data_IF_388716523211
#
_entry.id   IF_388716523211
#
_cell.length_a   1.000
_cell.length_b   1.000
_cell.length_c   1.000
_cell.angle_alpha   90.00
_cell.angle_beta   90.00
_cell.angle_gamma   90.00
#
_symmetry.space_group_name_H-M   'P 1'
#
loop_
_entity.id
_entity.type
_entity.pdbx_description
1 polymer ?
#
# COMPACT_ATOMS: atom_id res chain seq x y z
N UNK A 1 -0.76 7.63 73.47
CA UNK A 1 -0.28 6.47 72.06
C UNK A 1 -1.10 6.75 71.44
N UNK A 2 -0.56 7.39 70.10
CA UNK A 2 -1.48 7.41 68.55
C UNK A 2 -0.49 6.71 67.86
N UNK A 3 -0.84 5.76 67.29
CA UNK A 3 0.14 4.74 66.49
C UNK A 3 -0.55 5.23 64.80
N UNK A 4 0.05 6.17 63.81
CA UNK A 4 0.03 6.41 62.57
C UNK A 4 0.19 5.39 61.85
N UNK A 5 -0.87 4.67 61.20
CA UNK A 5 -0.63 3.76 60.33
C UNK A 5 -0.18 4.17 58.89
N UNK A 6 0.78 4.28 58.09
CA UNK A 6 0.76 4.35 56.95
C UNK A 6 0.48 3.08 55.69
N UNK A 7 -0.59 3.27 55.03
CA UNK A 7 -1.09 2.64 54.01
C UNK A 7 -0.41 2.87 52.92
N UNK A 8 0.52 1.89 52.39
CA UNK A 8 1.69 1.99 51.26
C UNK A 8 1.18 1.69 50.17
N UNK A 9 0.23 2.31 49.16
CA UNK A 9 -0.29 1.89 48.14
C UNK A 9 0.83 1.49 46.85
N UNK A 10 0.94 0.51 46.78
CA UNK A 10 1.58 -0.08 45.72
C UNK A 10 1.38 0.17 44.08
N UNK A 11 1.62 0.98 43.51
CA UNK A 11 1.15 1.15 42.21
C UNK A 11 1.38 -0.49 41.26
N UNK A 12 0.86 -1.03 41.27
CA UNK A 12 0.58 -2.11 40.29
C UNK A 12 0.97 -1.14 38.72
N UNK A 13 1.91 -0.93 37.77
CA UNK A 13 2.30 -0.66 36.87
C UNK A 13 1.87 -1.08 35.59
N UNK A 14 0.69 -1.77 35.49
CA UNK A 14 0.78 -2.48 34.27
C UNK A 14 1.10 -1.64 32.70
N UNK A 15 1.63 -2.56 32.14
CA UNK A 15 2.13 -2.40 30.84
C UNK A 15 1.55 -2.32 30.17
N UNK A 16 0.55 -1.68 29.33
CA UNK A 16 -0.05 -1.36 28.33
C UNK A 16 0.59 -2.18 26.45
N UNK A 17 0.52 -3.17 26.55
CA UNK A 17 0.97 -3.61 25.21
C UNK A 17 -0.13 -3.14 24.02
N UNK A 18 0.88 -2.24 23.24
CA UNK A 18 0.39 -1.47 21.97
C UNK A 18 -0.40 -2.82 20.92
N UNK A 19 -1.49 -2.72 20.79
CA UNK A 19 -2.49 -3.61 19.81
C UNK A 19 -2.00 -3.62 18.27
N UNK A 20 -2.49 -4.82 17.78
CA UNK A 20 -2.15 -4.73 16.30
C UNK A 20 -4.09 -4.81 15.46
N UNK A 21 -4.51 -4.40 15.04
CA UNK A 21 -6.00 -3.95 14.60
C UNK A 21 -5.67 -4.49 12.66
N UNK A 22 -6.29 -5.50 12.49
CA UNK A 22 -6.00 -5.84 11.10
C UNK A 22 -7.41 -5.42 9.86
N UNK A 23 -7.01 -4.40 8.91
CA UNK A 23 -8.05 -4.30 8.09
C UNK A 23 -8.24 -4.85 6.52
N UNK A 24 -9.16 -5.90 6.43
CA UNK A 24 -8.77 -6.36 5.09
C UNK A 24 -9.01 -5.67 4.03
N UNK A 25 -8.63 -5.52 2.95
CA UNK A 25 -8.59 -4.87 1.96
C UNK A 25 -9.39 -5.80 0.64
N UNK A 26 -10.52 -5.44 0.49
CA UNK A 26 -11.16 -6.63 -0.36
C UNK A 26 -11.47 -7.50 0.05
N UNK A 27 -11.85 -8.48 -0.80
CA UNK A 27 -12.64 -10.16 -0.18
C UNK A 27 -11.73 -10.99 -1.42
N UNK A 28 -12.19 -12.48 -1.32
CA UNK A 28 -11.79 -12.97 -2.27
C UNK A 28 -12.22 -12.65 -3.88
N UNK A 29 -13.41 -12.29 -3.97
CA UNK A 29 -14.20 -11.74 -4.80
C UNK A 29 -13.98 -10.65 -5.67
N UNK A 30 -12.95 -9.82 -5.31
CA UNK A 30 -12.76 -8.48 -5.04
C UNK A 30 -13.36 -7.34 -5.05
N UNK A 31 -14.21 -7.37 -4.08
CA UNK A 31 -15.10 -6.45 -3.22
C UNK A 31 -14.50 -4.95 -3.47
N UNK A 32 -15.26 -4.27 -2.83
CA UNK A 32 -15.10 -2.70 -2.81
C UNK A 32 -15.36 -2.34 -1.45
N UNK A 33 -14.52 -3.03 -0.58
CA UNK A 33 -14.78 -3.02 0.77
C UNK A 33 -13.61 -3.09 1.34
N UNK A 34 -13.69 -2.33 3.10
CA UNK A 34 -12.80 -2.69 3.78
C UNK A 34 -13.48 -3.60 5.29
N UNK A 35 -12.39 -4.37 5.92
CA UNK A 35 -13.43 -5.12 6.71
C UNK A 35 -12.50 -5.43 7.97
N UNK A 36 -12.97 -4.96 9.10
CA UNK A 36 -13.63 -4.17 9.21
C UNK A 36 -13.41 -2.72 8.39
N UNK A 37 -14.71 -1.97 8.51
CA UNK A 37 -15.15 -0.42 7.60
C UNK A 37 -14.97 0.45 8.75
N UNK A 38 -14.92 0.22 10.14
CA UNK A 38 -14.85 1.02 10.92
C UNK A 38 -14.48 0.10 12.65
N UNK A 39 -12.99 0.82 12.93
CA UNK A 39 -12.92 0.23 13.92
C UNK A 39 -12.24 1.33 15.40
N UNK A 40 -11.85 0.81 16.34
CA UNK A 40 -11.64 1.72 17.34
C UNK A 40 -10.24 0.79 17.82
N UNK A 41 -9.39 2.14 18.18
CA UNK A 41 -7.68 2.03 18.35
C UNK A 41 -7.42 2.63 19.38
N UNK A 42 -6.81 2.25 20.09
CA UNK A 42 -6.03 3.55 21.45
C UNK A 42 -4.94 3.70 20.08
N UNK A 43 -4.15 4.60 21.32
CA UNK A 43 -2.85 5.45 21.14
C UNK A 43 -1.72 4.64 21.32
N UNK A 44 -1.37 4.46 20.09
CA UNK A 44 0.02 3.41 20.05
C UNK A 44 -0.31 2.33 19.34
N UNK A 45 -1.53 2.25 19.13
CA UNK A 45 -1.98 0.90 18.60
C UNK A 45 -1.50 0.79 17.09
N UNK A 46 -1.03 -0.61 16.11
CA UNK A 46 -1.07 -0.07 15.28
C UNK A 46 -2.59 -0.82 14.24
N UNK A 47 -2.79 -0.53 12.86
CA UNK A 47 -3.54 -0.82 12.20
C UNK A 47 -3.04 -1.03 10.60
N UNK A 48 -2.72 -2.69 10.27
CA UNK A 48 -2.76 -3.39 9.73
C UNK A 48 -3.42 -3.30 8.50
N UNK A 49 -3.61 -2.93 6.98
CA UNK A 49 -3.84 -2.99 6.22
C UNK A 49 -3.63 -4.33 5.34
N UNK A 50 -4.32 -5.63 5.12
CA UNK A 50 -3.90 -6.70 4.06
C UNK A 50 -4.71 -6.55 2.68
N UNK A 51 -4.29 -7.16 1.93
CA UNK A 51 -4.97 -6.73 0.50
C UNK A 51 -5.23 -8.00 -0.02
N UNK A 52 -6.66 -8.45 -0.60
CA UNK A 52 -7.35 -9.24 -1.43
C UNK A 52 -6.49 -9.04 -2.93
N UNK A 53 -7.08 -9.92 -3.83
CA UNK A 53 -6.85 -9.43 -5.64
C UNK A 53 -7.13 -8.33 -5.79
N UNK A 54 -6.44 -8.54 -7.12
CA UNK A 54 -6.76 -7.09 -7.95
C UNK A 54 -5.99 -5.92 -7.54
N UNK A 55 -6.53 -4.52 -7.92
CA UNK A 55 -5.77 -3.73 -7.41
C UNK A 55 -6.30 -2.75 -6.50
N UNK A 56 -5.90 -2.24 -5.18
CA UNK A 56 -6.65 -1.92 -4.23
C UNK A 56 -5.41 -0.63 -3.50
N UNK A 57 -5.77 0.25 -2.74
CA UNK A 57 -5.29 1.14 -2.13
C UNK A 57 -5.84 1.77 -1.04
N UNK A 58 -5.07 2.35 0.03
CA UNK A 58 -5.24 3.09 0.87
C UNK A 58 -4.75 4.54 1.13
N UNK A 59 -5.83 6.00 0.75
CA UNK A 59 -5.46 6.86 1.11
C UNK A 59 -5.88 7.36 2.15
N UNK A 60 -5.75 8.10 3.23
CA UNK A 60 -6.22 9.02 3.94
C UNK A 60 -6.68 10.22 3.74
N UNK A 61 -7.88 11.06 4.17
CA UNK A 61 -8.64 11.47 3.85
C UNK A 61 -9.26 12.40 4.68
N UNK A 62 -10.18 13.41 4.16
CA UNK A 62 -10.78 14.48 5.39
C UNK A 62 -12.28 14.16 5.06
N UNK A 63 -12.90 13.85 6.52
CA UNK A 63 -14.82 13.62 6.58
C UNK A 63 -15.23 14.39 5.24
N UNK A 64 -15.05 15.70 5.39
CA UNK A 64 -15.46 16.63 4.28
C UNK A 64 -14.88 16.57 2.86
N UNK A 65 -13.82 15.81 2.43
CA UNK A 65 -13.39 15.75 0.85
C UNK A 65 -13.36 13.84 0.90
N UNK A 66 -14.37 13.40 0.85
CA UNK A 66 -13.63 11.67 0.44
C UNK A 66 -13.51 11.58 -0.99
N UNK A 67 -12.67 10.60 -1.45
CA UNK A 67 -11.90 10.40 -2.37
C UNK A 67 -11.17 11.49 -2.87
N UNK A 68 -10.73 12.35 -1.88
CA UNK A 68 -9.82 13.14 -2.45
C UNK A 68 -8.39 12.89 -0.90
N UNK A 69 -7.13 12.95 -1.54
CA UNK A 69 -6.11 12.74 -0.43
C UNK A 69 -6.21 14.14 0.44
N UNK A 70 -6.11 13.61 1.70
CA UNK A 70 -5.71 15.21 2.66
C UNK A 70 -4.23 15.30 2.42
N UNK A 71 -3.89 16.18 3.14
CA UNK A 71 -2.78 17.49 2.82
C UNK A 71 -1.60 16.53 4.32
N UNK A 72 -0.47 15.64 3.33
CA UNK A 72 0.39 14.97 4.75
C UNK A 72 -0.29 13.81 5.16
N UNK A 73 -1.77 13.14 4.39
CA UNK A 73 -2.54 11.98 4.77
C UNK A 73 -1.62 10.53 4.35
N UNK A 74 -1.78 9.58 5.33
CA UNK A 74 -1.01 8.30 4.95
C UNK A 74 -1.10 7.81 3.64
N UNK A 75 -0.82 7.19 2.65
CA UNK A 75 -0.74 6.61 1.34
C UNK A 75 -0.01 5.15 1.89
N UNK A 76 -1.16 4.29 1.06
CA UNK A 76 -0.06 3.01 1.17
C UNK A 76 0.50 2.26 -0.30
N UNK A 77 -0.14 3.44 -1.72
CA UNK A 77 0.34 2.88 -2.59
C UNK A 77 -0.94 2.06 -3.34
N UNK A 78 -0.77 1.39 -4.14
CA UNK A 78 -1.35 0.47 -5.21
C UNK A 78 -0.62 -0.69 -5.19
N UNK A 79 -1.48 -1.95 -4.23
CA UNK A 79 -1.15 -3.28 -3.77
C UNK A 79 -1.90 -4.16 -5.09
N UNK A 80 -1.19 -4.36 -6.03
CA UNK A 80 -1.72 -5.21 -7.17
C UNK A 80 -1.22 -6.57 -7.10
N UNK A 81 -2.27 -7.77 -6.81
CA UNK A 81 -2.43 -9.23 -6.51
C UNK A 81 -3.30 -9.86 -7.60
N UNK A 82 -3.05 -10.73 -7.81
CA UNK A 82 -4.08 -12.02 -8.91
C UNK A 82 -4.64 -13.12 -7.91
N UNK A 83 -4.10 -13.64 -6.55
CA UNK A 83 -4.55 -14.80 -5.60
C UNK A 83 -5.37 -14.44 -4.89
N UNK A 84 -6.57 -14.95 -5.76
CA UNK A 84 -8.14 -15.18 -4.83
C UNK A 84 -8.26 -16.44 -3.60
N UNK A 85 -6.82 -17.08 -3.26
CA UNK A 85 -6.68 -17.79 -2.59
C UNK A 85 -6.17 -17.83 -1.53
N UNK A 86 -5.16 -16.63 -1.27
CA UNK A 86 -4.43 -16.18 -0.37
C UNK A 86 -4.68 -14.59 -0.16
N UNK A 87 -4.07 -13.57 0.74
CA UNK A 87 -3.86 -12.51 0.76
C UNK A 87 -2.68 -11.97 0.13
N UNK A 88 -2.21 -11.06 -0.16
CA UNK A 88 -0.87 -10.39 -0.74
C UNK A 88 -0.31 -10.71 0.26
N UNK A 89 1.40 -10.50 -0.39
CA UNK A 89 2.35 -10.72 0.93
C UNK A 89 2.69 -9.15 1.08
N UNK A 90 2.16 -8.20 0.28
CA UNK A 90 2.53 -6.95 1.46
C UNK A 90 1.48 -6.46 1.98
N UNK A 91 1.65 -5.48 3.08
CA UNK A 91 1.12 -4.78 3.98
C UNK A 91 1.65 -3.65 3.88
N UNK A 92 0.20 -2.65 4.33
CA UNK A 92 0.53 -1.27 4.86
C UNK A 92 -0.04 -1.23 6.41
N UNK A 93 0.64 -0.58 6.74
CA UNK A 93 0.83 -0.32 8.11
C UNK A 93 0.63 1.00 8.66
N UNK A 94 -0.31 1.60 9.83
CA UNK A 94 -0.66 2.86 10.34
C UNK A 94 -0.36 2.59 11.62
N UNK A 95 0.59 3.77 12.38
CA UNK A 95 0.65 3.75 14.03
C UNK A 95 -0.82 4.84 14.46
N UNK A 96 -1.82 4.60 15.08
CA UNK A 96 -2.55 5.72 15.71
C UNK A 96 -2.07 6.48 16.98
N UNK A 97 -1.52 7.72 16.33
CA UNK A 97 -0.98 8.80 17.37
C UNK A 97 -1.99 9.69 17.86
N UNK A 98 -2.98 9.27 17.28
CA UNK A 98 -4.36 10.26 18.37
C UNK A 98 -5.06 9.46 18.22
N UNK A 99 -5.62 8.95 19.57
CA UNK A 99 -7.00 7.95 19.34
C UNK A 99 -8.26 8.94 19.39
N UNK A 100 -7.88 10.38 19.59
CA UNK A 100 -9.42 10.92 19.62
C UNK A 100 -9.26 11.84 18.40
N UNK A 101 -8.50 11.19 17.52
CA UNK A 101 -8.64 12.02 16.12
C UNK A 101 -9.26 11.15 15.33
N UNK A 102 -10.29 11.63 14.67
CA UNK A 102 -11.18 10.15 13.23
C UNK A 102 -10.44 10.30 11.85
N UNK A 103 -9.32 9.05 11.36
CA UNK A 103 -9.07 9.02 10.32
C UNK A 103 -9.62 8.17 9.52
N UNK A 104 -10.20 8.99 8.62
CA UNK A 104 -10.97 8.79 7.38
C UNK A 104 -10.19 8.23 5.95
N UNK A 105 -10.19 7.15 5.87
CA UNK A 105 -9.81 6.45 4.78
C UNK A 105 -10.75 5.76 3.20
N UNK A 106 -10.04 5.64 2.51
CA UNK A 106 -10.43 5.07 0.75
C UNK A 106 -9.92 4.42 -0.14
N UNK A 107 -10.11 3.80 -0.78
CA UNK A 107 -9.63 2.95 -2.10
C UNK A 107 -9.36 4.16 -3.20
N UNK A 108 -8.23 4.78 -3.91
CA UNK A 108 -8.32 5.53 -5.01
C UNK A 108 -8.52 5.25 -6.26
N UNK A 109 -8.43 3.70 -6.18
CA UNK A 109 -8.78 2.75 -7.33
C UNK A 109 -9.88 3.30 -8.38
N UNK A 110 -9.96 3.52 -9.19
CA UNK A 110 -11.28 4.17 -10.26
C UNK A 110 -12.08 4.20 -9.57
N UNK A 111 -13.40 4.10 -9.69
CA UNK A 111 -14.48 4.40 -9.02
C UNK A 111 -15.04 4.13 -7.46
N UNK A 112 -13.84 3.30 -6.77
CA UNK A 112 -13.93 2.35 -5.68
C UNK A 112 -14.53 3.01 -4.53
N UNK A 113 -13.53 4.57 -4.46
CA UNK A 113 -14.23 4.93 -3.32
C UNK A 113 -16.03 5.67 -3.50
N UNK A 114 -16.15 5.86 -5.17
CA UNK A 114 -17.77 6.42 -5.08
C UNK A 114 -18.51 4.76 -5.12
N UNK A 115 -18.00 3.53 -4.97
CA UNK A 115 -18.68 2.98 -5.06
C UNK A 115 -18.53 2.16 -3.47
N UNK A 116 -18.24 2.76 -2.46
CA UNK A 116 -18.38 2.88 -1.24
C UNK A 116 -16.74 2.28 -0.57
N UNK A 117 -16.60 1.85 -0.91
CA UNK A 117 -14.99 1.42 -0.68
C UNK A 117 -14.11 2.39 0.22
N UNK A 118 -14.46 2.74 1.61
CA UNK A 118 -14.08 3.82 2.39
C UNK A 118 -14.75 3.53 3.66
N UNK A 119 -13.55 4.19 4.91
CA UNK A 119 -13.43 3.44 5.80
C UNK A 119 -13.11 4.40 7.03
N UNK A 120 -13.14 4.43 8.32
CA UNK A 120 -12.66 5.25 9.36
C UNK A 120 -12.28 4.39 10.58
N UNK A 121 -11.01 4.76 11.26
CA UNK A 121 -10.74 4.36 12.33
C UNK A 121 -11.16 5.49 13.64
N UNK A 122 -11.55 4.95 14.73
CA UNK A 122 -11.86 5.86 16.06
C UNK A 122 -12.93 7.11 15.27
N UNK A 123 -14.08 6.33 14.84
CA UNK A 123 -14.82 7.67 14.46
C UNK A 123 -15.77 8.42 15.85
N UNK A 124 -16.17 9.45 15.44
CA UNK A 124 -17.15 10.02 16.28
C UNK A 124 -18.25 9.01 17.03
N UNK A 125 -18.46 9.15 18.29
CA UNK A 125 -19.33 8.43 19.07
C UNK A 125 -20.69 9.18 18.87
N UNK A 126 -20.94 10.65 18.45
CA UNK A 126 -21.65 11.57 19.06
C UNK A 126 -21.63 12.44 17.45
N UNK A 127 -23.09 13.16 17.16
CA UNK A 127 -22.71 14.01 16.13
C UNK A 127 -22.95 13.50 14.63
N UNK A 128 -23.12 13.80 13.64
CA UNK A 128 -23.36 13.86 11.99
C UNK A 128 -22.24 13.36 11.47
N UNK A 129 -20.61 13.30 11.67
CA UNK A 129 -20.04 12.99 11.27
C UNK A 129 -19.74 11.38 11.37
N UNK A 130 -20.76 10.87 10.86
CA UNK A 130 -20.63 9.02 10.65
C UNK A 130 -20.34 8.31 9.28
N UNK A 131 -19.61 7.20 9.83
CA UNK A 131 -19.52 6.05 8.51
C UNK A 131 -20.56 6.13 7.56
N UNK A 132 -21.86 6.21 7.83
CA UNK A 132 -22.85 5.80 6.75
C UNK A 132 -22.79 7.42 6.00
N UNK A 133 -23.22 8.96 6.73
CA UNK A 133 -22.62 10.21 5.91
C UNK A 133 -21.39 10.21 5.08
N UNK A 134 -20.09 9.13 5.67
CA UNK A 134 -19.03 9.47 4.98
C UNK A 134 -19.17 8.61 3.55
N UNK A 135 -19.91 7.48 3.63
CA UNK A 135 -20.30 6.64 2.38
C UNK A 135 -21.02 7.16 1.67
N UNK A 136 -22.12 8.21 2.09
CA UNK A 136 -23.11 9.02 1.33
C UNK A 136 -22.44 10.01 0.59
N UNK A 137 -21.26 11.09 0.85
CA UNK A 137 -20.64 11.80 0.61
C UNK A 137 -19.64 11.43 -0.74
N UNK A 138 -19.07 10.27 -0.41
CA UNK A 138 -18.17 9.85 -1.38
C UNK A 138 -18.56 9.08 -2.27
N UNK A 139 -20.33 8.75 -2.52
CA UNK A 139 -20.94 8.39 -3.50
C UNK A 139 -20.92 9.28 -4.38
N UNK A 140 -21.52 10.70 -4.22
CA UNK A 140 -21.34 11.93 -5.06
C UNK A 140 -20.32 12.40 -5.20
N UNK A 141 -19.08 11.59 -4.80
CA UNK A 141 -18.04 12.87 -5.13
C UNK A 141 -17.38 12.32 -6.62
N UNK A 142 -16.96 13.94 -7.11
CA UNK A 142 -17.51 13.42 -8.79
C UNK A 142 -15.78 13.48 -9.14
N UNK A 143 -14.74 12.89 -8.48
CA UNK A 143 -13.89 12.49 -8.96
C UNK A 143 -12.84 11.56 -7.82
N UNK A 144 -11.94 10.23 -8.24
CA UNK A 144 -11.60 9.73 -6.56
C UNK A 144 -9.92 9.76 -7.33
N UNK A 145 -9.10 10.86 -6.25
CA UNK A 145 -7.89 11.39 -6.84
C UNK A 145 -6.83 10.49 -5.85
N UNK A 146 -5.73 10.42 -6.64
CA UNK A 146 -4.62 9.35 -5.82
C UNK A 146 -3.66 10.00 -4.99
N UNK A 147 -2.84 9.88 -4.53
CA UNK A 147 -1.99 11.23 -3.50
C UNK A 147 -0.91 11.17 -4.30
N UNK A 148 0.32 11.79 -4.44
CA UNK A 148 1.39 11.88 -5.16
C UNK A 148 2.65 11.52 -4.62
N UNK A 149 2.37 11.39 -3.04
CA UNK A 149 3.10 11.02 -2.37
C UNK A 149 4.05 9.91 -2.81
N UNK A 150 4.88 9.69 -2.23
CA UNK A 150 5.40 7.95 -2.32
C UNK A 150 4.74 6.51 -1.57
N UNK A 151 4.49 5.74 -1.89
CA UNK A 151 4.10 4.58 -2.04
C UNK A 151 4.75 4.33 -0.13
N UNK A 152 4.04 4.08 0.94
CA UNK A 152 3.77 4.35 2.24
C UNK A 152 3.81 5.10 2.90
N UNK A 153 3.52 6.34 2.29
CA UNK A 153 3.88 8.02 3.39
C UNK A 153 3.13 7.99 4.12
N UNK A 154 3.01 8.40 5.61
CA UNK A 154 2.37 8.64 6.27
C UNK A 154 2.09 7.04 7.14
N UNK A 155 2.87 6.01 7.08
CA UNK A 155 2.69 4.52 7.68
C UNK A 155 4.15 4.08 7.12
N UNK A 156 3.83 2.59 6.95
CA UNK A 156 4.73 1.65 6.40
C UNK A 156 4.36 0.40 5.74
N UNK A 157 4.75 0.31 4.10
CA UNK A 157 4.52 -0.68 3.33
C UNK A 157 5.37 -1.36 2.95
N UNK A 158 4.64 -2.52 3.51
CA UNK A 158 5.86 -4.02 3.77
C UNK A 158 5.89 -5.14 3.21
N UNK A 159 6.77 -5.56 2.28
CA UNK A 159 6.50 -6.98 1.73
C UNK A 159 7.13 -8.02 2.97
N UNK A 160 6.34 -9.11 3.30
CA UNK A 160 6.64 -10.12 4.23
C UNK A 160 6.69 -10.85 3.54
N UNK A 161 8.27 -11.37 3.27
CA UNK A 161 9.19 -12.40 2.61
C UNK A 161 8.95 -13.68 3.83
N UNK A 162 8.02 -14.44 3.95
CA UNK A 162 7.95 -15.77 4.09
C UNK A 162 8.88 -16.56 3.46
N UNK A 163 9.98 -16.55 3.75
CA UNK A 163 11.25 -17.41 2.63
C UNK A 163 10.53 -18.15 1.78
N UNK A 164 10.69 -18.02 0.13
CA UNK A 164 10.70 -18.98 -1.00
C UNK A 164 12.24 -19.73 -0.44
N UNK A 165 11.96 -20.99 0.07
CA UNK A 165 13.01 -22.21 0.13
C UNK A 165 13.71 -21.74 -1.24
N UNK A 166 14.25 -20.97 -2.16
CA UNK A 166 15.77 -20.63 -2.79
C UNK A 166 16.72 -21.02 -2.39
N UNK A 167 17.64 -21.67 -2.20
CA UNK A 167 18.47 -21.57 -1.69
C UNK A 167 19.41 -20.60 -2.65
N UNK A 168 20.52 -19.79 -2.17
CA UNK A 168 21.44 -19.28 -2.99
C UNK A 168 22.24 -20.18 -3.54
N UNK A 169 22.35 -20.42 -4.93
CA UNK A 169 23.29 -21.29 -5.48
C UNK A 169 24.19 -19.86 -5.77
N UNK A 170 24.94 -19.91 -4.47
CA UNK A 170 26.47 -19.01 -5.45
C UNK A 170 26.98 -20.26 -6.17
N UNK A 171 27.54 -19.53 -7.52
CA UNK A 171 28.48 -20.64 -8.62
C UNK A 171 29.29 -19.11 -9.35
N UNK A 172 30.30 -18.97 -8.78
CA UNK A 172 30.97 -17.75 -10.06
C UNK A 172 31.25 -18.86 -11.26
N UNK A 173 31.47 -17.39 -12.13
CA UNK A 173 32.92 -17.81 -13.14
C UNK A 173 33.44 -18.36 -13.84
N UNK A 174 33.11 -19.01 -15.23
CA UNK A 174 34.00 -19.54 -16.31
C UNK A 174 33.62 -19.64 -17.09
N UNK A 175 34.72 -18.88 -17.93
CA UNK A 175 34.99 -18.70 -19.53
C UNK A 175 34.38 -19.62 -20.69
N UNK A 176 34.27 -18.76 -21.49
CA UNK A 176 33.44 -19.91 -22.58
C UNK A 176 34.54 -20.71 -23.19
N UNK A 177 33.61 -21.69 -23.65
CA UNK A 177 34.10 -23.10 -24.73
C UNK A 177 32.82 -22.87 -25.65
N UNK A 178 33.43 -22.90 -27.08
CA UNK A 178 32.68 -23.02 -28.26
C UNK A 178 34.08 -23.22 -29.00
N UNK A 179 33.77 -25.08 -29.28
CA UNK A 179 34.26 -26.00 -30.22
C UNK A 179 33.67 -25.40 -31.59
N UNK A 180 34.68 -25.48 -32.51
CA UNK A 180 34.12 -24.73 -33.47
C UNK A 180 33.83 -26.47 -34.34
N UNK A 181 33.67 -26.28 -35.81
CA UNK A 181 33.83 -27.14 -37.66
C UNK A 181 32.89 -26.54 -37.92
N UNK A 182 32.86 -26.08 -39.41
CA UNK A 182 33.77 -25.80 -40.27
C UNK A 182 33.39 -24.89 -41.19
N UNK A 183 34.54 -24.29 -41.82
CA UNK A 183 35.18 -23.69 -42.99
C UNK A 183 34.58 -23.67 -44.03
N UNK A 184 34.45 -22.81 -44.78
CA UNK A 184 34.46 -22.86 -46.58
C UNK A 184 35.29 -21.24 -46.76
N UNK A 185 36.57 -21.48 -47.93
CA UNK A 185 37.14 -20.91 -48.52
C UNK A 185 36.00 -19.14 -49.00
N UNK A 186 36.41 -18.57 -49.74
CA UNK A 186 38.17 -17.93 -49.63
C UNK A 186 37.67 -16.33 -50.78
N UNK A 187 38.39 -15.55 -50.55
CA UNK A 187 38.91 -14.46 -51.15
C UNK A 187 39.05 -13.13 -50.65
N UNK A 188 39.99 -12.58 -50.92
CA UNK A 188 40.41 -11.18 -50.56
C UNK A 188 40.49 -10.31 -51.74
N UNK A 189 39.71 -9.28 -51.70
CA UNK A 189 40.73 -7.73 -52.53
C UNK A 189 39.37 -6.83 -52.49
N UNK A 190 39.83 -5.82 -51.92
CA UNK A 190 40.44 -4.07 -51.71
C UNK A 190 39.48 -3.53 -53.13
N UNK A 191 38.87 -2.53 -53.27
CA UNK A 191 38.54 -1.23 -54.16
C UNK A 191 37.56 -0.77 -54.22
N UNK A 192 37.53 0.73 -54.02
CA UNK A 192 36.56 1.34 -55.20
C UNK A 192 35.08 1.90 -55.23
N UNK A 193 34.89 2.97 -54.10
CA UNK A 193 34.20 4.52 -55.00
C UNK A 193 32.59 4.58 -55.42
N UNK A 194 32.43 5.86 -55.26
CA UNK A 194 31.12 6.33 -55.78
C UNK A 194 29.80 6.51 -54.71
N UNK A 195 29.80 7.20 -54.10
CA UNK A 195 28.94 8.14 -54.81
C UNK A 195 27.39 8.62 -55.47
N UNK A 196 26.59 8.65 -54.38
CA UNK A 196 25.19 8.83 -55.31
C UNK A 196 24.28 9.93 -54.24
N UNK A 197 24.39 11.37 -54.46
CA UNK A 197 23.40 12.23 -54.22
C UNK A 197 22.22 11.32 -54.44
N UNK A 198 20.70 12.31 -53.42
CA UNK A 198 19.81 12.34 -54.31
C UNK A 198 19.17 13.39 -53.38
N UNK A 199 19.26 14.71 -53.70
CA UNK A 199 18.20 15.30 -53.10
C UNK A 199 16.71 16.16 -53.72
N UNK A 200 15.75 15.56 -52.85
CA UNK A 200 14.64 16.17 -52.90
C UNK A 200 14.06 16.74 -52.28
N UNK A 201 13.50 17.59 -51.76
CA UNK A 201 13.06 18.56 -51.97
C UNK A 201 11.60 19.15 -51.97
N UNK A 202 10.87 19.69 -50.59
CA UNK A 202 10.08 20.37 -50.59
C UNK A 202 8.69 20.82 -51.50
N UNK A 203 7.91 20.22 -51.21
CA UNK A 203 6.17 20.92 -51.60
C UNK A 203 5.50 20.86 -50.33
#
# INVERSE_FOLDING_TARGET
MLFSNIFAATALVGSAMAANHVIVVSNKTAGLTFKPDSLEAAQGDTVTFKFWPKNHSVAQSTFAQPCQPMNNGFWSGYVPTTSTESLSNWTFTYEVTNASAPVWFYCTQGRHCQGGMVGVINPPKTGERTLAAYKNASSLAANNVTPQSAAGFGGNLTENSTAASGSPTASGSGAPQSTGAASHLAGSAVFAGAASLFAYLLI
#
